data_IF_984167245788
#
_entry.id   IF_984167245788
#
_cell.length_a   1.000
_cell.length_b   1.000
_cell.length_c   1.000
_cell.angle_alpha   90.00
_cell.angle_beta   90.00
_cell.angle_gamma   90.00
#
_symmetry.space_group_name_H-M   'P 1'
#
loop_
_entity.id
_entity.type
_entity.pdbx_description
1 polymer ?
#
# COMPACT_ATOMS: atom_id res chain seq x y z
N UNK A 1 24.09 98.59 11.88
CA UNK A 1 22.65 98.53 12.08
C UNK A 1 22.55 98.70 10.14
N UNK A 2 21.45 98.15 10.06
CA UNK A 2 21.09 98.82 8.35
C UNK A 2 21.37 96.81 7.51
N UNK A 3 19.53 96.84 6.88
CA UNK A 3 19.56 95.63 5.95
C UNK A 3 20.60 95.76 4.77
N UNK A 4 19.35 94.42 4.26
CA UNK A 4 19.73 93.32 2.23
C UNK A 4 20.62 93.04 2.63
N UNK A 5 20.36 91.59 2.30
CA UNK A 5 19.31 91.42 1.07
C UNK A 5 19.47 89.52 1.09
N UNK A 6 18.96 89.15 0.56
CA UNK A 6 18.50 87.82 -0.06
C UNK A 6 17.01 87.23 -1.39
N UNK A 7 17.99 86.47 -2.17
CA UNK A 7 17.22 86.22 -3.32
C UNK A 7 15.69 85.00 -3.58
N UNK A 8 15.53 84.90 -4.36
CA UNK A 8 14.02 84.17 -4.56
C UNK A 8 14.70 82.73 -4.97
N UNK A 9 14.25 81.85 -4.66
CA UNK A 9 13.99 80.60 -5.14
C UNK A 9 12.93 80.03 -5.63
N UNK A 10 13.14 79.15 -6.95
CA UNK A 10 12.00 78.65 -7.70
C UNK A 10 11.04 77.59 -7.48
N UNK A 11 9.94 77.57 -6.95
CA UNK A 11 8.79 76.75 -7.46
C UNK A 11 9.28 75.49 -7.78
N UNK A 12 9.17 74.11 -7.06
CA UNK A 12 9.20 72.62 -7.72
C UNK A 12 7.89 72.11 -7.00
N UNK A 13 6.95 72.05 -8.24
CA UNK A 13 5.15 71.34 -7.94
C UNK A 13 6.34 69.09 -7.68
N UNK A 14 6.04 68.73 -7.02
CA UNK A 14 5.70 67.21 -6.93
C UNK A 14 4.63 66.83 -6.74
N UNK A 15 4.31 66.09 -8.02
CA UNK A 15 3.01 65.42 -8.20
C UNK A 15 2.85 63.99 -7.82
N UNK A 16 2.29 63.52 -6.70
CA UNK A 16 2.93 62.11 -5.97
C UNK A 16 1.20 61.38 -6.72
N UNK A 17 1.92 60.22 -7.82
CA UNK A 17 0.75 59.65 -8.01
C UNK A 17 0.63 58.47 -6.99
N UNK A 18 -1.16 58.45 -6.57
CA UNK A 18 -0.73 57.51 -5.64
C UNK A 18 -1.63 56.19 -6.48
N UNK A 19 -0.71 55.44 -6.68
CA UNK A 19 -1.37 54.16 -7.20
C UNK A 19 -1.91 52.98 -6.93
N UNK A 20 -3.24 52.74 -7.04
CA UNK A 20 -4.18 52.13 -5.96
C UNK A 20 -4.07 50.36 -6.42
N UNK A 21 -3.09 49.69 -5.73
CA UNK A 21 -3.17 48.27 -6.29
C UNK A 21 -4.65 47.49 -5.43
N UNK A 22 -5.60 47.34 -6.28
CA UNK A 22 -6.33 46.47 -5.96
C UNK A 22 -5.95 44.39 -5.78
N UNK A 23 -5.93 44.34 -4.62
CA UNK A 23 -5.27 43.40 -4.27
C UNK A 23 -6.97 41.94 -4.45
N UNK A 24 -6.86 41.57 -5.39
CA UNK A 24 -7.62 40.37 -6.05
C UNK A 24 -7.45 39.53 -5.35
N UNK A 25 -8.04 39.29 -3.99
CA UNK A 25 -7.79 37.94 -2.92
C UNK A 25 -8.20 36.82 -3.82
N UNK A 26 -7.34 36.00 -4.68
CA UNK A 26 -7.92 34.68 -4.95
C UNK A 26 -7.96 33.49 -4.08
N UNK A 27 -9.47 33.54 -3.84
CA UNK A 27 -9.49 32.78 -2.63
C UNK A 27 -9.31 31.51 -3.18
N UNK A 28 -8.15 30.67 -2.99
CA UNK A 28 -7.42 29.44 -3.40
C UNK A 28 -8.42 28.62 -2.51
N UNK A 29 -8.94 27.55 -2.66
CA UNK A 29 -9.81 26.68 -1.78
C UNK A 29 -8.14 26.01 -0.88
N UNK A 30 -8.29 26.58 0.27
CA UNK A 30 -7.62 25.87 1.02
C UNK A 30 -6.91 24.48 0.78
N UNK A 31 -5.44 24.17 0.48
CA UNK A 31 -5.47 22.91 0.39
C UNK A 31 -5.61 21.74 1.75
N UNK A 32 -6.03 20.74 1.02
CA UNK A 32 -7.04 19.52 2.27
C UNK A 32 -6.22 19.26 2.99
N UNK A 33 -4.72 19.20 2.75
CA UNK A 33 -3.69 19.36 4.05
C UNK A 33 -3.78 19.96 5.25
N UNK A 34 -4.25 21.93 5.19
CA UNK A 34 -4.24 22.37 6.11
C UNK A 34 -5.51 22.48 6.72
N UNK A 35 -7.16 22.05 6.17
CA UNK A 35 -7.86 20.97 6.67
C UNK A 35 -7.59 20.02 8.00
N UNK A 36 -6.91 19.11 7.31
CA UNK A 36 -6.39 18.30 8.17
C UNK A 36 -5.08 18.06 9.01
N UNK A 37 -4.95 19.51 9.53
CA UNK A 37 -3.41 19.23 9.39
C UNK A 37 -3.40 19.51 11.42
N UNK A 38 -4.58 19.48 11.84
CA UNK A 38 -4.67 19.76 13.26
C UNK A 38 -4.72 18.07 14.24
N UNK A 39 -3.90 18.14 15.05
CA UNK A 39 -4.24 16.85 16.27
C UNK A 39 -4.33 17.41 17.66
N UNK A 40 -4.68 16.26 18.36
CA UNK A 40 -4.73 16.64 19.38
C UNK A 40 -3.57 15.54 20.34
N UNK A 41 -2.46 16.06 20.72
CA UNK A 41 -1.24 14.95 20.98
C UNK A 41 -1.40 14.52 22.47
N UNK A 42 -2.05 14.89 23.31
CA UNK A 42 -2.64 14.28 24.67
C UNK A 42 -4.25 13.20 24.39
N UNK A 43 -4.86 13.39 23.73
CA UNK A 43 -6.40 12.58 23.15
C UNK A 43 -5.80 11.35 23.44
N UNK A 44 -6.60 10.11 24.15
CA UNK A 44 -6.62 8.54 24.57
C UNK A 44 -7.82 8.35 23.63
N UNK A 45 -8.79 8.83 22.91
CA UNK A 45 -9.64 9.00 22.16
C UNK A 45 -8.98 7.51 20.99
N UNK A 46 -9.50 6.72 20.73
CA UNK A 46 -9.07 5.51 19.77
C UNK A 46 -10.12 5.04 18.76
N UNK A 47 -9.39 4.76 17.39
CA UNK A 47 -10.64 4.17 16.30
C UNK A 47 -10.48 2.88 16.34
N UNK A 48 -11.52 2.12 16.36
CA UNK A 48 -12.05 0.86 16.26
C UNK A 48 -12.12 0.41 14.63
N UNK A 49 -11.44 -0.55 14.36
CA UNK A 49 -11.79 -1.18 12.91
C UNK A 49 -12.07 -2.67 12.85
N UNK A 50 -13.29 -2.88 13.78
CA UNK A 50 -13.41 -4.74 13.60
C UNK A 50 -14.08 -4.97 12.07
N UNK A 51 -14.36 -4.04 11.47
CA UNK A 51 -14.85 -4.08 10.27
C UNK A 51 -14.56 -3.73 9.15
N UNK A 52 -13.33 -2.80 8.75
CA UNK A 52 -11.96 -3.19 8.17
C UNK A 52 -11.68 -4.43 8.46
N UNK A 53 -11.04 -4.96 9.68
CA UNK A 53 -10.60 -6.32 10.47
C UNK A 53 -11.13 -7.49 9.45
N UNK A 54 -12.46 -7.86 9.30
CA UNK A 54 -13.22 -8.38 8.75
C UNK A 54 -13.26 -8.32 7.34
N UNK A 55 -13.37 -7.51 6.41
CA UNK A 55 -13.42 -7.36 5.25
C UNK A 55 -11.51 -7.73 4.79
N UNK A 56 -10.41 -7.75 6.03
CA UNK A 56 -9.16 -8.02 5.43
C UNK A 56 -9.06 -9.76 5.94
N UNK A 57 -9.55 -9.93 6.98
CA UNK A 57 -9.44 -11.06 7.26
C UNK A 57 -9.72 -12.27 5.71
N UNK A 58 -10.73 -12.09 4.78
CA UNK A 58 -11.55 -12.73 4.18
C UNK A 58 -11.40 -12.35 2.79
N UNK A 59 -10.47 -11.23 2.46
CA UNK A 59 -10.00 -10.86 1.25
C UNK A 59 -8.44 -10.80 1.18
N UNK A 60 -8.13 -10.88 2.36
CA UNK A 60 -6.32 -11.06 2.04
C UNK A 60 -5.40 -12.34 2.46
N UNK A 61 -4.39 -12.79 1.84
CA UNK A 61 -4.59 -14.34 2.07
C UNK A 61 -3.16 -13.52 2.27
N UNK A 62 -2.36 -14.14 3.41
CA UNK A 62 -1.04 -14.20 3.49
C UNK A 62 -0.23 -14.68 3.18
N UNK A 63 1.07 -14.38 2.36
CA UNK A 63 1.75 -15.55 1.56
C UNK A 63 2.96 -15.82 2.40
N UNK A 64 3.45 -14.69 3.64
CA UNK A 64 4.59 -14.70 4.56
C UNK A 64 5.46 -14.14 4.12
N UNK A 65 6.65 -14.41 4.78
CA UNK A 65 8.26 -13.28 4.08
C UNK A 65 9.08 -14.17 3.42
N UNK A 66 9.29 -13.04 2.18
CA UNK A 66 9.87 -13.43 0.87
C UNK A 66 11.13 -14.66 1.34
N UNK A 67 11.25 -16.00 1.24
CA UNK A 67 12.14 -17.27 1.17
C UNK A 67 13.15 -16.88 -0.33
N UNK A 68 13.41 -15.49 -1.22
CA UNK A 68 13.57 -15.53 -2.23
C UNK A 68 13.47 -16.29 -3.21
N UNK A 69 13.22 -17.66 -3.25
CA UNK A 69 12.81 -18.63 -4.02
C UNK A 69 11.92 -18.09 -5.61
N UNK A 70 12.73 -18.47 -6.35
CA UNK A 70 11.70 -18.90 -7.70
C UNK A 70 10.86 -20.04 -8.07
N UNK A 71 9.89 -18.56 -8.81
CA UNK A 71 8.52 -19.51 -8.44
C UNK A 71 8.84 -20.56 -9.96
N UNK A 72 8.84 -21.75 -9.63
CA UNK A 72 8.02 -22.86 -10.99
C UNK A 72 8.03 -21.61 -12.24
N UNK A 73 8.62 -22.66 -13.26
CA UNK A 73 8.40 -22.58 -14.92
C UNK A 73 6.94 -22.79 -15.14
N UNK A 74 5.72 -21.86 -15.77
CA UNK A 74 4.61 -22.37 -15.78
C UNK A 74 4.68 -23.45 -17.48
N UNK A 75 4.16 -24.38 -17.05
CA UNK A 75 4.34 -25.35 -17.81
C UNK A 75 2.99 -25.32 -19.22
N UNK A 76 2.87 -25.29 -20.35
CA UNK A 76 2.24 -25.34 -21.44
C UNK A 76 1.52 -26.75 -21.45
N UNK A 77 0.03 -26.07 -21.74
CA UNK A 77 -0.64 -27.40 -22.13
C UNK A 77 -0.44 -28.06 -23.54
N UNK A 78 -0.58 -29.74 -23.22
CA UNK A 78 -0.14 -30.50 -24.33
C UNK A 78 -0.70 -30.32 -25.36
N UNK A 79 0.08 -30.03 -26.43
CA UNK A 79 -0.64 -29.84 -27.93
C UNK A 79 -0.38 -28.17 -28.28
N UNK A 80 0.27 -27.30 -27.41
CA UNK A 80 -0.27 -25.76 -27.37
C UNK A 80 1.21 -25.38 -26.96
N UNK A 81 1.93 -24.95 -27.59
CA UNK A 81 2.79 -23.62 -27.35
C UNK A 81 2.46 -22.40 -26.54
N UNK A 82 1.43 -22.07 -26.32
CA UNK A 82 1.45 -20.94 -25.17
C UNK A 82 1.93 -21.58 -23.64
N UNK A 83 2.06 -20.50 -23.04
CA UNK A 83 2.74 -20.30 -21.71
C UNK A 83 2.24 -18.84 -20.73
N UNK A 84 1.68 -18.81 -19.74
CA UNK A 84 1.45 -17.98 -19.00
C UNK A 84 2.78 -17.45 -18.61
N UNK A 85 2.90 -16.01 -19.01
CA UNK A 85 4.29 -15.02 -18.48
C UNK A 85 3.88 -14.82 -16.95
N UNK A 86 4.96 -15.26 -16.10
CA UNK A 86 4.80 -14.83 -14.74
C UNK A 86 6.38 -13.95 -14.64
N UNK A 87 6.13 -13.26 -13.87
CA UNK A 87 7.62 -12.74 -13.09
C UNK A 87 7.73 -13.68 -11.97
N UNK A 88 9.01 -14.94 -12.19
CA UNK A 88 9.60 -15.93 -11.55
C UNK A 88 9.96 -15.32 -10.25
N UNK A 89 10.69 -14.27 -10.10
CA UNK A 89 11.43 -13.60 -9.14
C UNK A 89 10.33 -13.21 -7.96
N UNK A 90 9.30 -12.80 -8.55
CA UNK A 90 8.23 -12.16 -7.99
C UNK A 90 6.87 -12.74 -7.20
N UNK A 91 6.41 -14.02 -8.43
CA UNK A 91 5.37 -14.29 -8.00
C UNK A 91 4.78 -15.24 -6.90
N UNK A 92 5.81 -15.56 -6.03
CA UNK A 92 5.63 -16.25 -4.77
C UNK A 92 5.49 -15.41 -3.46
N UNK A 93 5.62 -14.04 -3.58
CA UNK A 93 5.84 -13.06 -2.63
C UNK A 93 4.64 -11.80 -2.70
N UNK A 94 4.31 -11.53 -2.09
CA UNK A 94 3.51 -10.31 -1.17
C UNK A 94 1.92 -10.89 -1.45
N UNK A 95 1.52 -10.79 -0.06
CA UNK A 95 0.29 -10.71 0.19
C UNK A 95 -0.62 -11.09 -0.87
N UNK A 96 -1.65 -12.00 -1.06
CA UNK A 96 -2.61 -11.93 -2.47
C UNK A 96 -4.35 -11.64 -2.18
N UNK A 97 -4.99 -10.49 -2.74
CA UNK A 97 -6.24 -10.21 -2.65
C UNK A 97 -7.15 -11.04 -3.15
N UNK A 98 -8.00 -11.80 -3.02
CA UNK A 98 -8.75 -12.65 -3.81
C UNK A 98 -10.13 -11.77 -3.78
N UNK A 99 -9.79 -11.25 -5.18
CA UNK A 99 -10.59 -10.34 -5.58
C UNK A 99 -12.29 -10.88 -5.86
N UNK A 100 -12.35 -12.28 -6.24
CA UNK A 100 -13.66 -12.98 -6.88
C UNK A 100 -14.68 -12.95 -5.75
N UNK A 101 -14.17 -12.79 -4.29
CA UNK A 101 -14.82 -12.55 -3.04
C UNK A 101 -16.20 -11.79 -3.65
N UNK A 102 -15.72 -10.71 -3.98
CA UNK A 102 -16.47 -9.16 -4.42
C UNK A 102 -17.48 -9.70 -5.59
N UNK A 103 -17.36 -10.59 -6.26
CA UNK A 103 -18.13 -10.42 -7.71
C UNK A 103 -19.46 -10.91 -7.22
N UNK A 104 -19.26 -11.10 -5.27
CA UNK A 104 -20.66 -11.48 -4.94
C UNK A 104 -21.11 -10.25 -4.46
N UNK A 105 -22.53 -9.89 -4.70
CA UNK A 105 -23.32 -8.62 -4.30
C UNK A 105 -22.88 -8.58 -2.98
N UNK A 106 -23.53 -9.44 -2.31
CA UNK A 106 -23.34 -8.89 0.00
C UNK A 106 -21.92 -8.72 -0.07
N UNK A 107 -20.64 -8.92 -0.47
CA UNK A 107 -19.59 -8.75 -0.41
C UNK A 107 -19.02 -7.67 -0.75
N UNK A 108 -19.16 -6.91 -1.83
CA UNK A 108 -19.27 -5.79 -2.19
C UNK A 108 -19.91 -4.74 -1.57
N UNK A 109 -21.13 -4.95 -1.24
CA UNK A 109 -22.05 -4.64 -0.46
C UNK A 109 -21.24 -3.85 1.02
N UNK A 110 -20.84 -4.68 1.66
CA UNK A 110 -19.86 -4.95 2.62
C UNK A 110 -18.97 -4.10 2.53
N UNK A 111 -18.13 -3.83 1.86
CA UNK A 111 -17.21 -3.29 1.44
C UNK A 111 -17.69 -1.78 1.17
N UNK A 112 -18.66 -1.89 0.41
CA UNK A 112 -19.27 0.22 0.42
C UNK A 112 -19.53 0.46 1.66
N UNK A 113 -20.32 -0.60 2.62
CA UNK A 113 -20.86 0.18 4.05
C UNK A 113 -19.41 0.35 5.13
N UNK A 114 -18.43 -0.35 4.38
CA UNK A 114 -17.22 -0.07 5.79
C UNK A 114 -16.23 1.25 5.22
N UNK A 115 -16.21 1.47 3.93
CA UNK A 115 -15.71 2.45 3.14
C UNK A 115 -16.69 3.52 3.38
N UNK A 116 -18.08 3.69 3.47
CA UNK A 116 -19.04 5.01 3.58
C UNK A 116 -18.65 4.91 5.26
N UNK A 117 -18.95 4.30 6.05
CA UNK A 117 -18.51 3.91 7.89
C UNK A 117 -17.10 5.03 8.01
N UNK A 118 -16.31 4.21 7.36
CA UNK A 118 -14.94 5.00 7.61
C UNK A 118 -15.44 6.63 7.28
N UNK A 119 -15.89 6.79 6.27
CA UNK A 119 -16.06 7.94 5.60
C UNK A 119 -16.81 9.10 6.55
N UNK A 120 -18.03 8.33 7.00
CA UNK A 120 -18.74 9.37 7.88
C UNK A 120 -18.03 9.13 9.41
N UNK A 121 -17.00 8.60 9.60
CA UNK A 121 -16.12 8.95 11.29
C UNK A 121 -16.19 9.97 10.93
N UNK A 122 -15.75 10.85 10.26
CA UNK A 122 -14.90 12.13 10.36
C UNK A 122 -15.80 13.40 10.85
N UNK A 123 -17.03 13.02 10.08
CA UNK A 123 -18.25 14.09 10.17
C UNK A 123 -18.46 13.65 11.61
N UNK A 124 -18.77 12.90 12.42
CA UNK A 124 -19.36 12.61 13.57
C UNK A 124 -18.36 12.35 14.81
N UNK A 125 -17.11 12.64 14.76
CA UNK A 125 -15.87 12.94 15.40
C UNK A 125 -15.07 13.43 14.50
N UNK A 126 -14.90 14.86 14.49
CA UNK A 126 -13.80 15.45 13.75
C UNK A 126 -12.14 15.10 13.96
N UNK A 127 -11.30 14.94 12.88
CA UNK A 127 -9.98 14.04 13.19
C UNK A 127 -9.16 14.78 13.87
N UNK A 128 -9.62 16.33 14.24
CA UNK A 128 -8.41 17.40 15.43
C UNK A 128 -8.50 16.25 16.72
N UNK A 129 -9.60 16.05 16.83
CA UNK A 129 -9.54 15.06 18.44
C UNK A 129 -9.11 13.79 18.71
N UNK A 130 -8.34 13.34 17.43
CA UNK A 130 -7.47 12.55 17.73
C UNK A 130 -5.83 12.83 17.75
N UNK A 131 -5.14 11.97 18.00
CA UNK A 131 -3.49 12.10 18.13
C UNK A 131 -3.33 11.79 16.47
N UNK A 132 -1.75 11.83 16.24
CA UNK A 132 -1.20 11.71 15.30
C UNK A 132 -1.11 10.53 14.78
N UNK A 133 -1.39 9.55 15.51
CA UNK A 133 -0.82 7.85 15.44
C UNK A 133 -2.17 7.54 14.47
N UNK A 134 -3.44 7.97 15.41
CA UNK A 134 -4.60 7.66 15.51
C UNK A 134 -5.20 7.74 13.79
N UNK A 135 -4.71 9.42 13.28
CA UNK A 135 -5.13 10.38 11.95
C UNK A 135 -4.60 9.27 11.17
N UNK A 136 -2.97 8.71 11.44
CA UNK A 136 -2.40 8.26 10.44
C UNK A 136 -2.68 6.95 9.93
N UNK A 137 -3.52 5.50 11.45
CA UNK A 137 -4.21 4.91 10.92
C UNK A 137 -5.46 4.88 10.27
N UNK A 138 -6.09 5.94 10.65
CA UNK A 138 -7.57 6.58 10.47
C UNK A 138 -7.42 6.25 8.43
N UNK A 139 -6.40 7.23 7.88
CA UNK A 139 -5.91 7.75 6.92
C UNK A 139 -5.33 6.46 5.70
N UNK A 140 -4.38 6.02 6.65
CA UNK A 140 -4.09 4.54 5.90
C UNK A 140 -5.16 3.19 5.63
N UNK A 141 -6.05 3.51 6.86
CA UNK A 141 -7.04 2.18 6.22
C UNK A 141 -8.49 3.05 5.18
N UNK A 142 -8.88 3.86 5.50
CA UNK A 142 -9.31 4.68 4.33
C UNK A 142 -9.08 4.36 2.92
N UNK A 143 -7.68 5.00 2.83
CA UNK A 143 -7.00 4.81 1.32
C UNK A 143 -7.21 3.13 0.87
N UNK A 144 -6.59 2.46 2.01
CA UNK A 144 -6.43 0.49 1.68
C UNK A 144 -7.90 0.17 1.18
N UNK A 145 -8.82 0.68 1.83
CA UNK A 145 -10.63 0.25 1.58
C UNK A 145 -10.75 0.65 0.16
N UNK A 146 -10.84 2.30 0.01
CA UNK A 146 -11.14 2.44 -1.08
C UNK A 146 -11.13 2.13 -2.01
N UNK A 147 -9.25 1.89 -2.19
CA UNK A 147 -8.65 1.16 -3.50
C UNK A 147 -8.95 0.06 -3.52
N UNK A 148 -9.21 -1.11 -2.70
CA UNK A 148 -9.98 -2.01 -2.74
C UNK A 148 -11.19 -2.28 -3.41
N UNK A 149 -11.75 -1.41 -3.02
CA UNK A 149 -13.67 -1.18 -3.30
C UNK A 149 -13.37 -0.53 -4.88
N UNK A 150 -12.38 0.01 -5.22
CA UNK A 150 -12.20 0.79 -6.57
C UNK A 150 -12.09 -0.48 -7.56
N UNK A 151 -10.58 -0.82 -7.12
CA UNK A 151 -10.19 -2.34 -7.81
C UNK A 151 -11.52 -3.59 -7.95
N UNK A 152 -12.17 -3.63 -6.71
CA UNK A 152 -13.21 -5.00 -6.71
C UNK A 152 -14.05 -4.15 -7.99
N UNK A 153 -14.71 -2.97 -8.20
CA UNK A 153 -15.37 -2.23 -9.05
C UNK A 153 -14.86 -2.76 -10.41
N UNK A 154 -13.34 -2.41 -10.84
CA UNK A 154 -12.91 -2.20 -12.17
C UNK A 154 -11.85 -3.70 -12.39
N UNK A 155 -12.89 -4.62 -12.43
CA UNK A 155 -11.59 -6.04 -11.99
C UNK A 155 -10.88 -6.35 -13.52
N UNK A 156 -11.93 -6.08 -14.72
CA UNK A 156 -11.76 -6.21 -16.16
C UNK A 156 -10.60 -5.80 -16.70
N UNK A 157 -9.96 -4.65 -16.14
CA UNK A 157 -9.32 -3.47 -16.67
C UNK A 157 -7.70 -3.63 -17.18
N UNK A 158 -7.77 -4.03 -18.22
CA UNK A 158 -6.43 -4.55 -18.94
C UNK A 158 -5.16 -3.32 -18.68
N UNK A 159 -5.56 -1.78 -18.55
CA UNK A 159 -5.19 -0.65 -18.09
C UNK A 159 -4.96 -0.50 -16.85
N UNK A 160 -4.94 -1.65 -15.88
CA UNK A 160 -4.80 -1.32 -14.40
C UNK A 160 -3.02 -1.11 -14.24
N UNK A 161 -2.68 -2.26 -15.21
CA UNK A 161 -0.83 -1.35 -15.09
C UNK A 161 -0.53 -0.28 -15.67
N UNK A 162 -0.91 0.21 -16.55
CA UNK A 162 -1.25 1.89 -16.51
C UNK A 162 -1.52 2.62 -16.30
N UNK A 163 -2.23 2.45 -15.26
CA UNK A 163 -2.95 3.53 -13.91
C UNK A 163 -1.77 3.04 -13.03
N UNK A 164 -1.09 2.26 -12.39
CA UNK A 164 -0.74 2.40 -11.49
C UNK A 164 0.80 2.39 -11.34
N UNK A 165 1.06 2.22 -13.00
CA UNK A 165 2.93 2.82 -13.17
C UNK A 165 2.75 4.52 -13.47
N UNK A 166 1.77 5.15 -13.71
CA UNK A 166 1.25 6.48 -13.43
C UNK A 166 0.47 7.16 -12.25
N UNK A 167 0.55 6.17 -11.22
CA UNK A 167 -0.68 6.86 -9.91
C UNK A 167 -0.86 8.29 -9.68
N UNK A 168 0.53 8.73 -10.16
CA UNK A 168 0.30 10.47 -9.71
C UNK A 168 -0.61 10.96 -10.65
N UNK A 169 -0.25 10.92 -12.22
CA UNK A 169 -1.73 11.30 -13.21
C UNK A 169 -2.72 10.76 -14.00
N UNK A 170 -2.36 9.70 -12.72
CA UNK A 170 -3.95 8.48 -13.61
C UNK A 170 -5.25 9.20 -12.91
N UNK A 171 -6.19 9.35 -14.06
CA UNK A 171 -7.52 9.51 -13.78
C UNK A 171 -7.91 8.57 -12.66
N UNK A 172 -7.74 7.16 -12.32
CA UNK A 172 -8.12 6.54 -11.90
C UNK A 172 -7.77 7.00 -9.92
N UNK A 173 -6.86 7.34 -9.75
CA UNK A 173 -5.74 8.38 -8.28
C UNK A 173 -6.35 9.58 -8.43
N UNK A 174 -6.98 10.05 -9.47
CA UNK A 174 -6.99 11.90 -8.99
C UNK A 174 -8.70 11.91 -9.03
N UNK A 175 -9.76 10.60 -9.29
CA UNK A 175 -10.94 10.82 -9.59
C UNK A 175 -11.34 11.26 -7.87
N UNK A 176 -12.55 11.98 -7.87
CA UNK A 176 -12.80 12.47 -6.52
C UNK A 176 -13.67 11.10 -6.46
N UNK A 177 -13.53 10.43 -5.05
CA UNK A 177 -14.10 9.25 -5.16
C UNK A 177 -14.67 8.89 -3.31
N UNK A 178 -14.79 10.00 -2.24
CA UNK A 178 -14.85 10.21 -0.84
C UNK A 178 -15.20 11.57 -0.86
N UNK A 179 -15.94 12.04 0.16
CA UNK A 179 -16.23 12.89 0.33
C UNK A 179 -16.05 12.80 1.85
N UNK A 180 -15.00 13.62 2.90
CA UNK A 180 -14.73 13.85 4.35
C UNK A 180 -15.06 15.35 4.64
N UNK A 181 -15.65 15.44 5.72
CA UNK A 181 -15.72 16.53 6.15
C UNK A 181 -16.33 17.71 5.25
N UNK A 182 -16.87 17.29 4.04
CA UNK A 182 -16.92 18.03 3.36
C UNK A 182 -16.14 18.50 2.05
N UNK A 183 -15.15 17.80 2.30
CA UNK A 183 -13.90 18.12 1.32
C UNK A 183 -14.40 16.42 0.32
N UNK A 184 -14.67 16.78 -1.11
CA UNK A 184 -14.22 16.15 -1.72
C UNK A 184 -12.50 15.42 -1.82
N UNK A 185 -12.42 14.14 -1.72
CA UNK A 185 -11.17 13.59 -2.02
C UNK A 185 -10.99 12.55 -2.61
N UNK A 186 -9.76 12.82 -3.61
CA UNK A 186 -9.01 11.42 -4.42
C UNK A 186 -8.01 11.10 -3.26
N UNK A 187 -8.00 9.38 -3.83
CA UNK A 187 -6.93 8.49 -3.37
C UNK A 187 -5.71 9.75 -3.26
N UNK A 188 -4.87 10.37 -4.49
CA UNK A 188 -4.39 10.87 -4.56
C UNK A 188 -3.84 11.91 -3.46
N UNK A 189 -5.28 12.63 -3.13
CA UNK A 189 -5.14 13.61 -2.13
C UNK A 189 -4.86 13.37 -0.79
N UNK A 190 -5.29 11.98 -0.52
CA UNK A 190 -5.39 11.55 0.60
C UNK A 190 -3.65 11.21 0.80
N UNK A 191 -2.94 10.63 -0.27
CA UNK A 191 -2.01 10.52 0.00
C UNK A 191 -1.20 11.40 -0.47
N UNK A 192 -0.94 12.28 -1.59
CA UNK A 192 -0.06 13.40 -1.61
C UNK A 192 0.00 14.51 -1.04
N UNK A 193 -1.38 15.26 -0.79
CA UNK A 193 -1.81 16.12 -0.11
C UNK A 193 -2.08 15.96 1.47
N UNK A 194 -2.80 15.22 1.86
CA UNK A 194 -3.21 14.99 3.48
C UNK A 194 -2.03 14.05 4.32
N UNK A 195 -1.67 13.01 3.69
CA UNK A 195 -0.88 12.05 4.33
C UNK A 195 1.20 12.34 4.19
N UNK A 196 1.32 12.89 2.72
CA UNK A 196 2.59 13.54 2.70
C UNK A 196 2.89 14.64 3.70
N UNK A 197 2.46 15.83 3.18
CA UNK A 197 2.22 16.88 4.15
C UNK A 197 2.62 16.74 5.52
N UNK A 198 0.85 15.85 6.25
CA UNK A 198 0.83 16.57 7.97
C UNK A 198 1.74 15.17 8.45
N UNK A 199 2.65 14.17 7.30
CA UNK A 199 3.60 13.02 8.22
C UNK A 199 4.92 12.76 7.28
N UNK A 200 5.14 14.42 7.66
CA UNK A 200 6.80 14.09 6.77
C UNK A 200 7.48 14.07 8.19
N UNK A 201 8.53 13.26 7.45
CA UNK A 201 9.91 12.64 8.54
C UNK A 201 9.62 11.14 8.83
N UNK A 202 8.42 10.69 8.59
CA UNK A 202 8.18 9.00 8.88
C UNK A 202 7.99 9.08 7.71
N UNK A 203 9.64 8.26 6.73
CA UNK A 203 9.36 7.56 5.48
C UNK A 203 8.63 6.21 5.71
N UNK A 204 8.46 5.25 6.12
CA UNK A 204 7.90 4.33 6.66
C UNK A 204 6.13 4.08 6.01
N UNK A 205 5.75 5.46 5.93
CA UNK A 205 3.94 5.51 5.41
C UNK A 205 3.90 5.09 4.26
N UNK A 206 5.02 5.37 3.59
CA UNK A 206 4.96 4.60 1.64
C UNK A 206 4.74 2.94 2.68
N UNK A 207 4.75 2.38 3.06
CA UNK A 207 4.74 0.91 3.06
C UNK A 207 3.24 0.58 3.35
N UNK A 208 2.65 1.81 4.37
CA UNK A 208 1.66 1.90 4.31
C UNK A 208 0.12 1.74 3.38
N UNK A 209 0.61 2.49 2.57
CA UNK A 209 -0.47 2.36 1.24
C UNK A 209 -0.26 1.18 0.50
N UNK A 210 -1.23 0.21 -0.14
CA UNK A 210 -1.52 -0.72 -0.66
C UNK A 210 -1.20 -0.47 -2.07
N UNK A 211 -0.42 -1.50 -2.94
CA UNK A 211 -0.76 -0.56 -4.78
C UNK A 211 -0.79 -1.11 -5.45
N UNK A 212 -2.27 -2.11 -4.97
CA UNK A 212 -2.73 -2.86 -5.99
C UNK A 212 -1.87 -3.84 -6.43
N UNK A 213 -0.85 -4.39 -6.58
CA UNK A 213 0.36 -4.93 -7.76
C UNK A 213 1.38 -5.83 -6.54
N UNK A 214 2.16 -6.86 -7.25
CA UNK A 214 3.04 -7.25 -6.36
C UNK A 214 4.30 -6.68 -5.93
N UNK A 215 4.58 -6.07 -7.03
CA UNK A 215 5.72 -5.00 -6.64
C UNK A 215 5.97 -4.00 -5.38
N UNK A 216 4.82 -4.12 -4.57
CA UNK A 216 4.32 -2.70 -3.89
C UNK A 216 4.38 -3.33 -2.46
N UNK A 217 4.79 -2.89 -1.45
CA UNK A 217 4.14 -3.19 -0.27
C UNK A 217 2.73 -4.68 -0.13
N UNK A 218 3.10 -5.53 1.22
CA UNK A 218 2.32 -6.31 0.59
C UNK A 218 1.14 -5.28 1.85
N UNK A 219 -0.58 -5.56 1.59
CA UNK A 219 -1.69 -5.32 2.16
C UNK A 219 -1.62 -6.24 3.20
N UNK A 220 -1.99 -6.01 4.77
CA UNK A 220 -2.24 -6.59 5.88
C UNK A 220 -3.40 -7.39 5.88
N UNK A 221 -3.84 -8.42 6.61
CA UNK A 221 -4.76 -8.79 7.11
C UNK A 221 -6.14 -8.23 7.95
N UNK A 222 -5.17 -7.25 8.87
CA UNK A 222 -5.32 -6.11 9.97
C UNK A 222 -5.36 -4.79 10.06
N UNK A 223 -6.39 -4.07 10.30
CA UNK A 223 -6.38 -2.85 10.01
C UNK A 223 -4.87 -1.92 11.22
N UNK A 224 -4.78 -0.86 10.35
CA UNK A 224 -3.90 -0.40 11.30
C UNK A 224 -4.61 0.38 12.50
N UNK A 225 -4.19 1.11 13.44
CA UNK A 225 -4.91 1.46 14.62
C UNK A 225 -3.28 2.74 15.64
N UNK A 226 -4.02 3.36 16.11
CA UNK A 226 -2.97 4.05 16.48
C UNK A 226 -1.85 3.69 17.01
N UNK A 227 -2.41 3.03 18.20
CA UNK A 227 -0.96 1.45 18.93
C UNK A 227 -0.01 0.97 18.00
N UNK A 228 -0.67 0.58 16.96
CA UNK A 228 -0.24 -0.39 16.17
C UNK A 228 0.70 0.20 14.64
N UNK A 229 0.38 1.26 14.42
CA UNK A 229 0.26 2.06 13.03
C UNK A 229 2.26 1.84 12.80
N UNK A 230 3.10 2.79 13.92
CA UNK A 230 4.02 2.58 13.77
C UNK A 230 4.70 1.34 13.85
N UNK A 231 4.75 0.38 14.50
CA UNK A 231 5.54 -1.10 14.52
C UNK A 231 4.71 -1.95 13.09
N UNK A 232 3.43 -1.31 12.80
CA UNK A 232 3.29 -2.49 11.81
C UNK A 232 3.77 -1.96 10.25
N UNK A 233 3.62 -0.94 10.07
CA UNK A 233 4.81 0.04 9.00
C UNK A 233 6.18 -0.10 8.85
N UNK A 234 7.41 -0.43 10.45
CA UNK A 234 8.20 -1.07 9.99
C UNK A 234 8.34 -2.50 10.05
N UNK A 235 7.64 -2.81 10.32
CA UNK A 235 7.52 -4.73 10.02
C UNK A 235 6.99 -4.60 8.39
N UNK A 236 6.11 -4.53 7.87
CA UNK A 236 5.98 -4.49 6.21
C UNK A 236 6.98 -3.61 5.51
N UNK A 237 7.67 -2.64 6.08
CA UNK A 237 9.14 -2.16 5.69
C UNK A 237 10.21 -2.80 5.44
N UNK A 238 10.32 -3.53 6.41
CA UNK A 238 11.24 -4.83 6.65
C UNK A 238 11.31 -5.86 5.87
N UNK A 239 9.77 -6.60 5.74
CA UNK A 239 9.51 -7.59 5.14
C UNK A 239 9.58 -7.07 3.56
N UNK A 240 9.39 -6.02 3.10
CA UNK A 240 9.14 -5.11 1.58
C UNK A 240 10.80 -5.29 0.94
N UNK A 241 11.05 -4.30 2.18
CA UNK A 241 12.92 -4.46 1.79
C UNK A 241 13.92 -5.93 1.99
N UNK A 242 13.50 -6.92 2.46
CA UNK A 242 13.77 -8.35 2.36
C UNK A 242 13.25 -8.89 1.10
N UNK A 243 12.24 -8.77 0.86
CA UNK A 243 11.91 -9.51 -0.86
C UNK A 243 12.83 -9.29 -1.96
N UNK A 244 11.97 -9.94 -2.95
CA UNK A 244 12.86 -9.87 -4.24
C UNK A 244 12.10 -8.47 -5.12
N UNK A 245 10.89 -8.37 -4.24
CA UNK A 245 10.71 -6.82 -4.87
C UNK A 245 11.26 -5.74 -4.47
N UNK A 246 11.56 -5.67 -3.35
CA UNK A 246 12.24 -4.62 -2.35
C UNK A 246 13.78 -4.08 -2.92
N UNK A 247 14.94 -5.23 -2.52
CA UNK A 247 15.96 -5.70 -3.29
C UNK A 247 16.30 -6.90 -4.01
N UNK A 248 17.53 -6.52 -4.52
CA UNK A 248 17.79 -7.76 -5.21
C UNK A 248 19.37 -7.91 -5.28
N UNK A 249 20.25 -9.30 -5.21
CA UNK A 249 21.61 -9.27 -4.78
C UNK A 249 22.67 -8.68 -5.37
N UNK A 250 22.58 -7.76 -6.34
CA UNK A 250 23.20 -6.80 -7.17
C UNK A 250 23.33 -5.46 -7.17
N UNK A 251 22.35 -5.15 -5.94
CA UNK A 251 22.28 -3.51 -5.80
C UNK A 251 21.29 -3.05 -6.14
N UNK A 252 20.58 -3.98 -6.76
CA UNK A 252 19.37 -2.74 -7.26
C UNK A 252 17.38 -2.90 -6.60
N UNK A 253 17.09 -2.26 -6.74
CA UNK A 253 15.70 -1.66 -5.77
C UNK A 253 14.77 -1.67 -6.12
N UNK A 254 13.79 -1.26 -5.51
CA UNK A 254 12.52 -1.33 -6.12
C UNK A 254 12.22 0.11 -6.90
N UNK A 255 11.55 0.19 -8.13
CA UNK A 255 11.15 1.11 -8.36
C UNK A 255 9.69 2.00 -7.63
N UNK A 256 9.42 1.34 -6.59
CA UNK A 256 8.89 1.73 -5.48
C UNK A 256 9.41 3.57 -4.87
N UNK A 257 10.82 3.27 -4.51
CA UNK A 257 11.17 4.35 -3.77
C UNK A 257 11.35 5.67 -4.81
N UNK A 258 11.54 5.39 -6.23
CA UNK A 258 11.68 6.47 -7.11
C UNK A 258 10.29 7.40 -7.38
N UNK A 259 9.09 6.18 -7.45
CA UNK A 259 7.55 6.58 -7.47
C UNK A 259 7.17 7.50 -6.20
N UNK A 260 8.07 7.26 -4.77
CA UNK A 260 7.14 7.58 -3.63
C UNK A 260 8.60 8.46 -3.12
N UNK A 261 9.55 9.33 -4.23
CA UNK A 261 10.67 9.85 -3.54
C UNK A 261 10.26 10.87 -2.73
N UNK A 262 8.85 11.81 -3.25
CA UNK A 262 8.23 12.65 -2.59
C UNK A 262 8.61 13.17 -0.81
N UNK A 263 8.54 11.63 -0.52
CA UNK A 263 8.57 11.10 1.33
C UNK A 263 9.38 11.17 1.95
N UNK A 264 10.70 11.17 1.38
CA UNK A 264 11.96 11.35 1.60
C UNK A 264 12.01 12.63 1.94
N UNK A 265 12.31 13.46 2.74
CA UNK A 265 12.63 15.00 2.80
C UNK A 265 14.03 15.27 3.12
N UNK A 266 14.26 16.35 2.03
CA UNK A 266 15.55 16.54 1.53
C UNK A 266 16.38 16.31 0.25
N UNK A 267 16.78 16.71 -0.47
CA UNK A 267 17.38 17.67 -1.88
C UNK A 267 17.81 15.71 -2.73
N UNK A 268 19.07 15.20 -1.90
CA UNK A 268 19.84 14.39 -2.07
C UNK A 268 19.03 13.07 -1.67
N UNK A 269 17.59 12.75 -2.29
CA UNK A 269 16.36 11.91 -2.41
C UNK A 269 17.08 10.40 -1.98
N UNK A 270 18.34 10.26 -3.44
CA UNK A 270 19.08 8.93 -3.64
C UNK A 270 19.82 8.19 -2.02
N UNK A 271 20.43 9.29 -1.59
CA UNK A 271 20.98 8.97 -0.58
C UNK A 271 19.99 8.70 0.68
N UNK A 272 18.92 9.79 0.83
CA UNK A 272 17.99 9.02 2.00
C UNK A 272 17.49 7.91 1.60
N UNK A 273 16.88 7.66 0.26
CA UNK A 273 16.54 6.60 0.20
C UNK A 273 17.25 5.21 0.60
N UNK A 274 18.85 5.04 0.27
CA UNK A 274 19.57 4.41 0.22
C UNK A 274 19.71 4.01 2.30
N UNK A 275 19.88 4.82 2.96
CA UNK A 275 20.29 5.20 4.24
C UNK A 275 18.80 4.54 4.70
N UNK A 276 17.66 4.74 4.34
CA UNK A 276 16.09 4.03 4.67
C UNK A 276 16.09 3.05 4.64
N UNK A 277 16.95 2.13 3.02
CA UNK A 277 17.09 0.33 2.77
C UNK A 277 17.80 -0.29 3.80
N UNK A 278 18.75 0.69 3.91
CA UNK A 278 20.04 0.18 4.48
C UNK A 278 19.45 -0.22 6.71
N UNK A 279 18.62 0.74 6.89
CA UNK A 279 17.65 0.31 7.94
C UNK A 279 17.18 -0.99 8.20
N UNK A 280 16.77 -1.62 7.36
CA UNK A 280 15.59 -2.78 6.98
C UNK A 280 16.22 -4.38 6.50
N UNK A 281 17.80 -3.79 5.39
CA UNK A 281 17.97 -5.15 5.12
C UNK A 281 19.02 -5.54 5.80
N UNK A 282 18.88 -7.46 5.51
CA UNK A 282 19.80 -8.14 5.77
C UNK A 282 21.04 -8.15 5.09
N UNK A 283 21.97 -9.00 6.24
CA UNK A 283 23.37 -9.13 5.54
C UNK A 283 23.87 -9.45 4.63
N UNK A 284 23.21 -10.28 3.72
CA UNK A 284 23.44 -10.86 2.59
C UNK A 284 23.38 -10.12 1.38
N UNK A 285 22.55 -8.84 1.41
CA UNK A 285 23.02 -7.99 0.19
C UNK A 285 22.95 -6.37 0.73
N UNK A 286 22.85 -6.29 1.89
CA UNK A 286 23.44 -4.96 2.58
C UNK A 286 24.78 -4.60 1.69
N UNK A 287 26.14 -5.42 1.65
CA UNK A 287 27.39 -4.78 1.07
C UNK A 287 26.61 -4.03 -0.38
N UNK A 288 26.00 -5.04 -1.48
CA UNK A 288 25.54 -4.42 -2.23
C UNK A 288 25.22 -2.93 -2.24
N UNK A 289 24.11 -2.96 -1.87
CA UNK A 289 23.62 -1.41 -1.58
C UNK A 289 24.63 -0.05 -0.89
N UNK A 290 25.80 -1.32 0.48
CA UNK A 290 26.62 0.18 0.95
C UNK A 290 27.43 0.43 -0.23
N UNK A 291 28.15 -0.46 -1.20
CA UNK A 291 29.38 -0.10 -2.01
C UNK A 291 28.30 0.50 -2.98
N UNK A 292 27.34 0.59 -3.97
CA UNK A 292 26.50 1.85 -4.35
C UNK A 292 26.92 2.97 -4.23
N UNK A 293 27.31 4.03 -4.85
CA UNK A 293 27.22 5.51 -4.99
C UNK A 293 25.25 5.64 -5.24
N UNK A 294 25.24 6.54 -4.00
CA UNK A 294 23.57 6.94 -3.70
C UNK A 294 22.89 7.32 -5.28
N UNK A 295 23.84 7.75 -5.89
CA UNK A 295 23.13 8.36 -7.03
C UNK A 295 23.16 7.56 -8.68
N UNK A 296 23.81 6.24 -8.03
CA UNK A 296 23.64 4.89 -9.07
C UNK A 296 23.29 3.64 -8.50
N UNK A 297 21.79 4.13 -7.77
CA UNK A 297 21.45 3.04 -7.03
C UNK A 297 20.57 2.79 -8.22
N UNK A 298 20.37 1.71 -8.44
CA UNK A 298 19.24 1.21 -9.73
C UNK A 298 18.01 0.80 -9.23
N UNK A 299 17.25 1.93 -9.23
CA UNK A 299 15.57 1.59 -8.81
C UNK A 299 14.88 1.21 -9.79
N UNK A 300 14.89 -0.21 -10.25
CA UNK A 300 14.33 -0.42 -12.04
C UNK A 300 13.20 -1.98 -11.23
N UNK A 301 13.58 -2.56 -10.06
CA UNK A 301 12.70 -3.83 -10.00
C UNK A 301 11.15 -3.37 -9.94
N UNK A 302 10.63 -3.79 -10.98
CA UNK A 302 8.93 -3.50 -11.01
C UNK A 302 8.20 -4.62 -11.44
N UNK A 303 7.45 -4.60 -10.67
CA UNK A 303 6.44 -5.40 -10.84
C UNK A 303 4.79 -5.46 -10.64
N UNK A 304 4.21 -4.66 -12.26
CA UNK A 304 2.81 -4.36 -11.79
C UNK A 304 1.80 -4.99 -12.43
N UNK A 305 2.00 -6.74 -12.29
CA UNK A 305 0.96 -7.49 -11.90
C UNK A 305 0.33 -7.40 -10.94
N UNK A 306 -0.84 -7.99 -10.65
CA UNK A 306 -1.86 -7.70 -9.78
C UNK A 306 -1.72 -8.55 -8.61
N UNK A 307 -2.20 -8.05 -7.59
CA UNK A 307 -1.73 -8.70 -6.03
C UNK A 307 -2.80 -9.33 -5.94
N UNK A 308 -3.36 -10.22 -6.63
CA UNK A 308 -4.64 -10.44 -6.63
C UNK A 308 -4.58 -12.39 -7.00
N UNK A 309 -5.80 -13.40 -6.34
CA UNK A 309 -5.34 -14.80 -6.74
C UNK A 309 -6.57 -14.77 -7.68
N UNK A 310 -5.84 -14.83 -8.80
CA UNK A 310 -6.44 -15.05 -9.97
C UNK A 310 -6.81 -16.50 -10.14
N UNK A 311 -8.52 -17.34 -10.21
CA UNK A 311 -8.83 -18.66 -10.21
C UNK A 311 -8.73 -18.84 -12.10
N UNK A 312 -7.18 -19.83 -12.33
CA UNK A 312 -7.00 -19.84 -13.48
C UNK A 312 -7.79 -20.94 -13.87
N UNK A 313 -9.03 -21.01 -13.86
CA UNK A 313 -9.63 -21.44 -14.77
C UNK A 313 -9.60 -21.08 -16.50
N UNK A 314 -8.96 -22.20 -17.04
CA UNK A 314 -8.70 -21.75 -18.43
C UNK A 314 -6.88 -21.89 -18.63
N UNK A 315 -6.20 -22.49 -18.99
CA UNK A 315 -6.68 -23.68 -19.94
C UNK A 315 -6.16 -24.59 -19.07
N UNK A 316 -6.64 -25.55 -18.83
CA UNK A 316 -6.55 -27.13 -18.19
C UNK A 316 -6.31 -27.55 -19.80
N UNK A 317 -5.55 -28.61 -20.12
CA UNK A 317 -5.90 -29.25 -21.56
C UNK A 317 -7.08 -29.82 -21.50
N UNK A 318 -7.64 -30.05 -23.33
CA UNK A 318 -8.59 -30.50 -23.62
C UNK A 318 -9.58 -30.64 -23.08
N UNK A 319 -11.10 -29.85 -23.26
CA UNK A 319 -11.92 -30.10 -23.82
C UNK A 319 -12.62 -28.89 -24.46
N UNK A 320 -11.87 -28.53 -25.88
CA UNK A 320 -12.62 -27.88 -26.64
C UNK A 320 -13.79 -27.84 -27.46
N UNK A 321 -14.73 -26.72 -27.11
CA UNK A 321 -15.97 -26.30 -27.49
C UNK A 321 -16.29 -26.12 -28.82
N UNK A 322 -15.49 -26.83 -29.87
CA UNK A 322 -15.63 -26.67 -30.68
C UNK A 322 -16.43 -28.06 -31.25
N UNK A 323 -17.67 -27.98 -31.75
CA UNK A 323 -18.78 -29.03 -32.11
C UNK A 323 -18.53 -29.95 -33.12
N UNK A 324 -17.24 -29.90 -33.75
CA UNK A 324 -16.76 -30.68 -34.46
C UNK A 324 -16.22 -32.26 -33.58
N UNK A 325 -15.37 -31.84 -32.70
CA UNK A 325 -14.93 -32.55 -31.70
C UNK A 325 -16.04 -33.69 -30.65
N UNK A 326 -16.69 -33.32 -30.68
CA UNK A 326 -17.85 -34.25 -29.70
C UNK A 326 -19.13 -35.32 -30.09
N UNK A 327 -18.27 -35.50 -31.83
CA UNK A 327 -19.15 -36.57 -32.83
C UNK A 327 -18.21 -38.08 -32.41
N UNK A 328 -16.52 -37.79 -31.82
CA UNK A 328 -16.07 -39.26 -32.32
C UNK A 328 -15.53 -39.83 -30.80
N UNK A 329 -15.96 -39.46 -29.25
CA UNK A 329 -15.64 -40.61 -28.90
C UNK A 329 -17.44 -40.58 -27.54
N UNK A 330 -17.25 -42.39 -27.67
CA UNK A 330 -18.64 -42.53 -26.57
C UNK A 330 -18.11 -42.06 -25.44
N UNK A 331 -19.41 -42.02 -25.08
CA UNK A 331 -19.64 -41.08 -23.84
C UNK A 331 -18.70 -41.87 -22.42
N UNK A 332 -18.01 -41.16 -21.82
CA UNK A 332 -17.58 -41.83 -20.21
C UNK A 332 -17.89 -41.29 -19.56
N UNK A 333 -18.72 -42.20 -18.62
CA UNK A 333 -19.66 -41.62 -17.81
C UNK A 333 -19.20 -41.00 -16.59
N UNK A 334 -19.75 -39.79 -16.55
CA UNK A 334 -19.27 -38.23 -15.57
C UNK A 334 -20.01 -38.33 -13.94
N UNK A 335 -18.39 -38.35 -13.56
CA UNK A 335 -18.38 -38.50 -11.81
C UNK A 335 -18.40 -36.87 -11.71
N UNK A 336 -18.63 -36.44 -11.27
CA UNK A 336 -18.87 -34.59 -11.27
C UNK A 336 -18.07 -33.87 -10.08
N UNK A 337 -17.18 -32.75 -10.51
CA UNK A 337 -16.62 -31.80 -10.46
C UNK A 337 -17.27 -30.67 -10.38
N UNK A 338 -18.05 -30.38 -10.01
CA UNK A 338 -18.88 -29.28 -9.57
C UNK A 338 -18.72 -28.59 -8.34
N UNK A 339 -18.27 -27.73 -8.03
CA UNK A 339 -18.06 -26.80 -6.72
C UNK A 339 -16.69 -27.31 -6.31
N UNK A 340 -15.56 -26.78 -6.47
CA UNK A 340 -14.49 -26.14 -5.77
C UNK A 340 -15.35 -24.93 -5.29
N UNK A 341 -15.93 -24.16 -4.35
CA UNK A 341 -16.31 -23.42 -3.24
C UNK A 341 -15.80 -23.98 -1.93
N UNK A 342 -14.90 -23.68 -1.74
CA UNK A 342 -14.71 -23.38 -0.08
C UNK A 342 -15.14 -23.08 1.08
N UNK A 343 -16.02 -23.66 1.29
CA UNK A 343 -17.07 -23.49 2.39
C UNK A 343 -16.66 -22.49 3.67
N UNK A 344 -17.53 -22.26 4.05
CA UNK A 344 -16.79 -21.37 5.63
C UNK A 344 -15.94 -22.56 6.25
N UNK A 345 -16.31 -23.74 6.45
CA UNK A 345 -15.30 -24.67 6.97
C UNK A 345 -14.28 -25.27 6.47
N UNK A 346 -14.20 -25.29 4.97
CA UNK A 346 -12.78 -24.97 4.20
C UNK A 346 -11.84 -24.23 4.77
N UNK A 347 -12.43 -23.13 4.89
CA UNK A 347 -11.75 -21.45 5.24
C UNK A 347 -11.35 -21.75 6.36
N UNK A 348 -12.25 -22.60 7.35
CA UNK A 348 -11.62 -22.65 8.72
C UNK A 348 -10.46 -23.49 9.38
N UNK A 349 -10.61 -24.69 8.23
CA UNK A 349 -9.62 -25.69 7.80
C UNK A 349 -8.32 -24.89 7.77
N UNK A 350 -8.11 -23.98 6.76
CA UNK A 350 -6.95 -23.50 6.12
C UNK A 350 -6.14 -22.39 6.79
N UNK A 351 -7.39 -21.65 8.00
CA UNK A 351 -6.64 -20.94 8.60
C UNK A 351 -6.30 -21.98 10.33
N UNK A 352 -7.00 -23.19 10.33
CA UNK A 352 -6.39 -23.84 11.52
C UNK A 352 -4.94 -24.48 10.64
N UNK A 353 -4.99 -24.96 9.65
CA UNK A 353 -3.63 -25.26 9.10
C UNK A 353 -2.61 -23.97 9.26
N UNK A 354 -2.55 -22.66 8.42
CA UNK A 354 -2.14 -21.54 8.70
C UNK A 354 -1.57 -21.82 10.11
N UNK A 355 -2.43 -21.40 11.15
CA UNK A 355 -2.32 -21.14 12.23
C UNK A 355 -1.23 -22.09 12.87
N UNK A 356 -1.26 -23.44 12.69
CA UNK A 356 -0.32 -24.96 12.75
C UNK A 356 0.62 -24.68 12.30
N UNK A 357 1.05 -23.99 11.20
CA UNK A 357 2.01 -23.69 10.27
C UNK A 357 3.00 -22.93 10.93
N UNK A 358 2.33 -21.37 11.75
CA UNK A 358 2.72 -20.70 12.35
C UNK A 358 3.34 -20.70 13.62
N UNK A 359 2.24 -21.93 14.69
CA UNK A 359 2.65 -22.16 16.06
C UNK A 359 3.73 -23.46 15.19
N UNK A 360 4.38 -24.45 14.53
CA UNK A 360 5.00 -25.03 14.11
C UNK A 360 6.81 -24.57 13.94
N UNK A 361 6.28 -23.29 13.51
CA UNK A 361 7.79 -22.39 13.33
C UNK A 361 7.88 -21.44 14.32
N UNK A 362 7.03 -21.00 15.23
CA UNK A 362 6.85 -20.06 16.21
C UNK A 362 6.99 -21.11 17.68
N UNK A 363 7.85 -21.65 18.18
CA UNK A 363 8.28 -22.10 19.38
C UNK A 363 9.44 -22.70 19.59
N UNK A 364 11.03 -21.43 20.15
CA UNK A 364 11.82 -22.11 20.98
C UNK A 364 11.29 -22.66 22.29
N UNK A 365 11.45 -24.04 22.10
CA UNK A 365 11.37 -24.61 23.73
C UNK A 365 12.42 -24.06 24.48
N UNK A 366 12.18 -23.53 25.66
CA UNK A 366 13.38 -22.97 26.76
C UNK A 366 12.84 -24.51 27.49
N UNK A 367 13.53 -25.70 27.15
CA UNK A 367 12.88 -26.53 28.37
C UNK A 367 13.74 -26.03 29.74
N UNK A 368 13.10 -25.92 30.66
CA UNK A 368 13.61 -25.20 32.28
C UNK A 368 14.11 -26.40 32.77
N UNK A 369 15.30 -26.40 32.48
CA UNK A 369 16.23 -28.09 33.52
C UNK A 369 15.22 -27.85 34.87
N UNK A 370 14.56 -29.02 35.20
CA UNK A 370 14.02 -29.19 36.16
C UNK A 370 15.37 -28.84 37.56
N UNK A 371 15.14 -28.84 39.01
CA UNK A 371 16.04 -28.28 39.74
C UNK A 371 17.06 -29.55 40.03
N UNK A 372 16.43 -31.13 39.95
CA UNK A 372 17.17 -32.04 39.71
C UNK A 372 18.05 -32.46 38.94
N UNK A 373 18.20 -31.64 38.20
CA UNK A 373 20.01 -31.83 37.19
C UNK A 373 20.38 -30.78 37.17
N UNK A 374 20.33 -29.49 37.87
CA UNK A 374 21.31 -28.85 38.64
C UNK A 374 22.12 -28.81 38.90
N UNK A 375 22.01 -29.74 40.36
CA UNK A 375 22.62 -30.32 41.60
C UNK A 375 24.01 -31.42 41.29
N UNK A 376 23.91 -31.63 40.17
CA UNK A 376 24.29 -32.84 39.74
C UNK A 376 26.45 -32.48 39.26
N UNK A 377 26.85 -31.92 39.74
CA UNK A 377 28.28 -31.07 39.19
C UNK A 377 28.80 -30.74 40.48
N UNK A 378 28.95 -31.59 41.58
CA UNK A 378 29.77 -31.15 42.59
C UNK A 378 30.43 -32.57 43.04
N UNK A 379 31.07 -33.24 42.70
CA UNK A 379 32.08 -34.68 43.20
C UNK A 379 33.18 -34.56 42.22
#
# INVERSE_FOLDING_TARGET
MQRLVHKPRYSAFFATILTVFTATTVNATPSSSTHFAQYTSSSNVEIQYPDVDAVLDISVIEMGASNRELAERPLGSTGTRLKKRINRLTALESNRVYFENFNKQNYRKHLDDVTASLAELADKAPLKLFNKNEQLAYWLNLYNMTLLREMAYNQSDENIKYEFANERNSDFFNRDVLTIEGQALSLNDIKYDIVLNNFKGNENVIYGFFTGVIGGPSLQPKAFTGKNVLGQLKSIGREFVNSNRGTYYNGRVSALYARYADFFDGENKPALIQAHILKYIEDDMRESIEQAAPSELSMDIVDFSKAAIIDDRVYAAGLSYNRAALMATHPVLTTGFDNLRFSLDDIQVLREINRKYNTARGTVTVNDLSESEATSAEK
#
